data_IF_055506319594
#
_entry.id   IF_055506319594
#
_cell.length_a   1.000
_cell.length_b   1.000
_cell.length_c   1.000
_cell.angle_alpha   90.00
_cell.angle_beta   90.00
_cell.angle_gamma   90.00
#
_symmetry.space_group_name_H-M   'P 1'
#
loop_
_entity.id
_entity.type
_entity.pdbx_description
1 polymer ?
#
# COMPACT_ATOMS: atom_id res chain seq x y z
N UNK A 1 12.14 27.99 45.34
CA UNK A 1 13.48 27.36 44.26
C UNK A 1 12.56 26.56 43.56
N UNK A 2 11.50 27.06 42.07
CA UNK A 2 10.79 25.64 41.37
C UNK A 2 12.14 25.54 40.07
N UNK A 3 12.22 24.20 39.84
CA UNK A 3 12.91 24.06 38.67
C UNK A 3 12.26 23.16 37.86
N UNK A 4 11.89 24.66 36.64
CA UNK A 4 11.36 24.50 35.77
C UNK A 4 11.64 23.11 35.13
N UNK A 5 11.53 22.18 34.71
CA UNK A 5 12.13 20.77 33.99
C UNK A 5 11.55 21.18 32.23
N UNK A 6 12.72 21.85 31.39
CA UNK A 6 12.16 22.03 30.21
C UNK A 6 12.53 20.23 29.43
N UNK A 7 11.13 19.92 29.38
CA UNK A 7 11.19 18.97 28.28
C UNK A 7 11.42 19.70 26.53
N UNK A 8 12.88 19.22 26.53
CA UNK A 8 13.33 19.26 24.79
C UNK A 8 12.53 18.12 24.16
N UNK A 9 11.39 18.36 23.42
CA UNK A 9 10.75 17.42 22.16
C UNK A 9 11.67 17.67 21.56
N UNK A 10 12.39 16.59 21.25
CA UNK A 10 13.64 16.31 19.58
C UNK A 10 12.51 16.55 18.64
N UNK A 11 12.48 17.75 18.04
CA UNK A 11 12.40 17.94 16.70
C UNK A 11 12.86 16.82 15.68
N UNK A 12 12.11 15.79 15.34
CA UNK A 12 13.19 15.40 13.86
C UNK A 12 13.82 15.97 12.85
N UNK A 13 14.90 16.41 12.71
CA UNK A 13 15.27 17.40 11.34
C UNK A 13 14.83 17.23 10.59
N UNK A 14 14.22 17.96 10.15
CA UNK A 14 13.11 18.60 8.74
C UNK A 14 14.04 17.57 7.34
N UNK A 15 13.95 16.63 7.42
CA UNK A 15 15.21 15.74 6.50
C UNK A 15 14.43 16.64 4.81
N UNK A 16 13.68 17.43 4.66
CA UNK A 16 13.38 18.00 3.68
C UNK A 16 12.36 16.54 2.34
N UNK A 17 12.54 15.54 3.08
CA UNK A 17 11.44 14.45 2.81
C UNK A 17 9.88 14.79 2.67
N UNK A 18 8.88 14.93 1.63
CA UNK A 18 7.62 15.70 1.72
C UNK A 18 6.63 14.64 2.60
N UNK A 19 7.06 13.40 2.53
CA UNK A 19 6.24 11.96 2.80
C UNK A 19 6.18 12.30 4.40
N UNK A 20 7.07 12.97 5.15
CA UNK A 20 7.53 12.86 6.68
C UNK A 20 6.69 13.97 7.67
N UNK A 21 6.00 14.93 7.09
CA UNK A 21 4.69 15.45 7.59
C UNK A 21 3.76 15.06 6.32
N UNK A 22 2.42 16.27 6.85
CA UNK A 22 1.24 16.47 6.74
C UNK A 22 1.57 16.92 4.89
N UNK A 23 0.84 16.98 4.06
CA UNK A 23 1.06 17.23 3.17
C UNK A 23 0.03 19.18 3.22
N UNK A 24 0.86 19.89 2.77
CA UNK A 24 0.51 21.70 3.23
C UNK A 24 -0.18 22.18 2.07
N UNK A 25 -0.47 21.36 0.77
CA UNK A 25 -1.14 21.79 -0.48
C UNK A 25 -2.64 22.00 0.45
N UNK A 26 -3.39 22.70 -0.98
CA UNK A 26 -5.15 22.62 -0.62
C UNK A 26 -5.64 21.04 -0.94
N UNK A 27 -6.79 21.01 0.24
CA UNK A 27 -7.05 19.60 0.35
C UNK A 27 -5.80 18.37 0.79
N UNK A 28 -4.83 18.84 1.01
CA UNK A 28 -4.21 17.78 1.40
C UNK A 28 -4.12 17.04 0.23
N UNK A 29 -3.63 17.32 -0.95
CA UNK A 29 -3.27 16.48 -2.08
C UNK A 29 -1.14 16.28 -2.10
N UNK A 30 -1.38 15.36 -2.34
CA UNK A 30 0.13 15.58 -2.71
C UNK A 30 1.18 16.17 -3.28
N UNK A 31 2.20 16.77 -3.08
CA UNK A 31 2.67 17.85 -3.79
C UNK A 31 3.72 17.44 -5.10
N UNK A 32 3.25 16.65 -5.51
CA UNK A 32 4.00 15.82 -6.86
C UNK A 32 4.94 16.83 -7.45
N UNK A 33 5.15 18.28 -7.30
CA UNK A 33 6.18 19.06 -7.75
C UNK A 33 7.52 18.80 -6.84
N UNK A 34 7.52 18.57 -5.79
CA UNK A 34 8.55 18.30 -4.64
C UNK A 34 8.82 16.85 -4.63
N UNK A 35 8.00 16.00 -4.73
CA UNK A 35 8.44 14.52 -4.47
C UNK A 35 9.32 13.74 -5.66
N UNK A 36 9.89 13.03 -5.43
CA UNK A 36 11.15 12.66 -6.04
C UNK A 36 11.08 11.27 -5.97
N UNK A 37 11.34 10.33 -7.18
CA UNK A 37 11.89 8.77 -6.36
C UNK A 37 12.71 8.47 -5.64
N UNK A 38 13.64 9.08 -5.31
CA UNK A 38 14.60 9.18 -3.95
C UNK A 38 14.13 9.32 -2.41
N UNK A 39 12.53 9.95 -2.84
CA UNK A 39 11.62 10.15 -0.96
C UNK A 39 11.20 9.26 -0.70
N UNK A 40 10.99 8.18 -1.33
CA UNK A 40 10.12 6.83 -1.56
C UNK A 40 10.71 5.71 -0.51
N UNK A 41 11.73 5.28 -0.60
CA UNK A 41 12.70 4.32 0.35
C UNK A 41 12.73 4.79 1.89
N UNK A 42 13.28 6.05 1.73
CA UNK A 42 13.34 6.51 3.17
C UNK A 42 12.28 6.91 3.85
N UNK A 43 11.11 7.13 3.26
CA UNK A 43 9.66 6.85 3.81
C UNK A 43 9.22 6.14 4.22
N UNK A 44 9.55 5.08 3.24
CA UNK A 44 8.84 3.42 3.40
C UNK A 44 9.42 3.00 4.94
N UNK A 45 11.03 3.00 4.59
CA UNK A 45 11.43 2.52 6.55
C UNK A 45 11.16 3.61 7.55
N UNK A 46 10.86 4.65 7.35
CA UNK A 46 10.49 5.78 8.49
C UNK A 46 8.82 5.45 9.05
N UNK A 47 8.23 5.16 7.63
CA UNK A 47 7.33 4.75 8.16
C UNK A 47 6.71 3.28 8.91
N UNK A 48 7.64 2.15 8.55
CA UNK A 48 7.96 0.86 8.91
C UNK A 48 8.18 0.98 10.67
N UNK A 49 9.24 1.58 10.90
CA UNK A 49 9.72 2.18 11.95
C UNK A 49 9.08 2.82 12.72
N UNK A 50 8.59 3.70 12.41
CA UNK A 50 7.06 4.17 13.07
C UNK A 50 5.86 3.56 13.39
N UNK A 51 5.15 3.03 12.39
CA UNK A 51 4.21 2.16 12.89
C UNK A 51 4.82 0.67 13.54
N UNK A 52 5.97 -0.01 13.97
CA UNK A 52 6.55 -0.76 14.52
C UNK A 52 6.37 -0.44 16.11
N UNK A 53 6.57 1.15 16.38
CA UNK A 53 6.46 1.61 17.28
C UNK A 53 5.09 1.56 18.08
N UNK A 54 4.45 2.11 17.17
CA UNK A 54 2.64 2.49 17.54
C UNK A 54 1.82 0.99 17.88
N UNK A 55 2.34 0.11 17.23
CA UNK A 55 1.98 -1.47 17.65
C UNK A 55 2.65 -1.48 18.73
N UNK A 56 3.65 -1.44 19.26
CA UNK A 56 4.39 -2.04 20.32
C UNK A 56 4.02 -1.44 21.61
N UNK A 57 3.68 -0.24 21.60
CA UNK A 57 2.67 0.89 22.40
C UNK A 57 1.58 0.23 22.48
N UNK A 58 0.65 -0.45 21.64
CA UNK A 58 -0.67 -0.57 21.67
C UNK A 58 -0.41 -2.38 22.37
N UNK A 59 0.25 -3.19 22.27
CA UNK A 59 0.48 -4.71 22.56
C UNK A 59 1.47 -4.06 24.14
N UNK A 60 2.02 -3.41 24.56
CA UNK A 60 2.74 -3.25 25.82
C UNK A 60 1.77 -2.53 26.68
N UNK A 61 0.41 -2.15 26.36
CA UNK A 61 -0.23 -1.19 26.99
C UNK A 61 -0.84 -1.84 27.89
N UNK A 62 -0.69 -1.37 29.48
CA UNK A 62 -0.95 -2.10 30.87
C UNK A 62 -2.39 -2.73 31.15
N UNK A 63 -3.01 -1.64 30.17
CA UNK A 63 -4.73 -1.17 30.54
C UNK A 63 -5.25 -2.58 30.04
N UNK A 64 -6.54 -2.82 30.20
CA UNK A 64 -7.65 -3.77 29.64
C UNK A 64 -7.62 -3.63 28.49
N UNK A 65 -8.18 -4.36 27.00
CA UNK A 65 -7.85 -3.98 25.73
C UNK A 65 -9.56 -3.08 26.03
N UNK A 66 -9.84 -2.39 25.34
CA UNK A 66 -10.59 -1.49 24.69
C UNK A 66 -10.81 -0.65 23.69
N UNK A 67 -12.24 -0.75 23.05
CA UNK A 67 -12.37 -0.34 21.38
C UNK A 67 -11.17 1.26 20.65
N UNK A 68 -10.97 2.12 22.10
CA UNK A 68 -9.89 3.09 21.92
C UNK A 68 -8.72 2.46 22.10
N UNK A 69 -8.37 2.16 23.07
CA UNK A 69 -6.22 1.68 23.68
C UNK A 69 -6.56 0.59 22.29
N UNK A 70 -7.31 -0.16 21.35
CA UNK A 70 -6.91 -0.90 21.04
C UNK A 70 -6.92 -1.17 19.47
N UNK A 71 -8.50 -0.41 19.27
CA UNK A 71 -8.67 -0.93 17.48
C UNK A 71 -8.71 0.59 16.76
N UNK A 72 -8.95 2.00 18.08
CA UNK A 72 -8.82 3.07 17.52
C UNK A 72 -7.86 3.25 17.32
N UNK A 73 -6.91 3.16 18.26
CA UNK A 73 -5.03 2.83 18.21
C UNK A 73 -4.22 2.14 17.01
N UNK A 74 -5.26 1.04 16.60
CA UNK A 74 -4.66 0.67 15.45
C UNK A 74 -4.99 1.07 14.03
N UNK A 75 -5.72 1.54 13.78
CA UNK A 75 -6.50 2.05 12.80
C UNK A 75 -5.79 3.30 12.24
N UNK A 76 -5.74 3.93 13.42
CA UNK A 76 -4.87 5.54 13.48
C UNK A 76 -3.22 5.28 13.27
N UNK A 77 -2.70 4.24 13.64
CA UNK A 77 -1.01 3.67 13.04
C UNK A 77 -0.76 3.40 11.83
N UNK A 78 0.24 4.05 11.49
CA UNK A 78 0.95 3.93 10.41
C UNK A 78 0.99 5.18 9.21
N UNK A 79 0.64 6.20 9.51
CA UNK A 79 0.45 7.24 8.33
C UNK A 79 1.07 7.98 8.24
N UNK A 80 2.58 7.59 8.17
CA UNK A 80 3.06 8.21 7.07
C UNK A 80 3.39 6.40 5.79
N UNK A 81 3.40 5.53 6.60
CA UNK A 81 3.33 4.49 5.70
C UNK A 81 2.20 4.53 4.47
N UNK A 82 0.88 4.93 5.33
CA UNK A 82 -0.73 4.97 4.43
C UNK A 82 -0.33 6.44 3.34
N UNK A 83 0.39 7.47 4.01
CA UNK A 83 0.79 8.37 2.94
C UNK A 83 1.67 8.22 2.01
N UNK A 84 2.95 7.69 2.21
CA UNK A 84 3.74 7.21 1.07
C UNK A 84 3.01 5.96 -0.07
N UNK A 85 2.81 5.07 0.47
CA UNK A 85 1.76 3.71 0.16
C UNK A 85 1.00 4.28 -1.21
N UNK A 86 -0.22 5.07 -0.72
CA UNK A 86 -1.03 5.95 -1.45
C UNK A 86 -0.40 6.92 -2.40
N UNK A 87 0.38 7.50 -2.38
CA UNK A 87 1.25 7.97 -3.78
C UNK A 87 2.05 6.88 -4.36
N UNK A 88 2.85 6.38 -3.84
CA UNK A 88 3.65 5.57 -4.65
C UNK A 88 3.07 4.52 -5.58
N UNK A 89 2.29 3.76 -4.89
CA UNK A 89 0.97 2.62 -5.77
C UNK A 89 0.25 3.48 -6.75
N UNK A 90 -0.34 3.97 -6.23
CA UNK A 90 -0.88 4.90 -7.62
C UNK A 90 -0.23 5.45 -8.90
N UNK A 91 1.48 5.74 -8.53
CA UNK A 91 2.25 6.15 -9.69
C UNK A 91 2.73 5.05 -10.41
N UNK A 92 3.05 4.03 -9.76
CA UNK A 92 4.00 2.78 -10.49
C UNK A 92 2.38 2.29 -11.30
N UNK A 93 1.71 2.44 -10.76
CA UNK A 93 -0.15 1.95 -12.14
C UNK A 93 -0.26 2.50 -12.88
N UNK A 94 0.06 4.24 -12.81
CA UNK A 94 -0.99 5.08 -13.68
C UNK A 94 0.62 5.78 -14.68
N UNK A 95 1.39 6.14 -14.28
CA UNK A 95 3.00 6.40 -14.71
C UNK A 95 4.10 5.85 -14.39
N UNK A 96 4.78 4.94 -14.62
CA UNK A 96 5.58 4.10 -14.20
C UNK A 96 7.01 4.18 -14.95
N UNK A 97 7.63 3.78 -14.62
CA UNK A 97 9.11 3.83 -15.24
C UNK A 97 10.23 2.56 -14.56
N UNK A 98 11.17 2.74 -15.22
CA UNK A 98 12.00 1.35 -14.54
C UNK A 98 12.50 1.59 -13.36
N UNK A 99 13.03 3.03 -12.99
CA UNK A 99 13.52 3.33 -11.48
C UNK A 99 12.39 3.06 -10.53
N UNK A 100 11.35 3.18 -10.92
CA UNK A 100 9.85 3.14 -10.03
C UNK A 100 9.57 1.75 -9.70
N UNK A 101 9.60 0.76 -10.97
CA UNK A 101 9.57 -0.63 -10.98
C UNK A 101 10.76 -1.03 -10.18
N UNK A 102 11.86 -1.21 -10.59
CA UNK A 102 12.73 -1.29 -9.56
C UNK A 102 12.85 -0.93 -8.03
N UNK A 103 12.52 -0.04 -7.55
CA UNK A 103 12.04 0.43 -6.29
C UNK A 103 10.73 -0.61 -5.61
N UNK A 104 9.74 -0.64 -6.31
CA UNK A 104 8.60 -1.29 -5.98
C UNK A 104 9.31 -2.97 -5.70
N UNK A 105 9.50 -3.53 -7.02
CA UNK A 105 10.32 -4.75 -6.81
C UNK A 105 11.55 -5.10 -4.71
N UNK A 106 11.84 -3.90 -4.62
CA UNK A 106 12.59 -3.75 -3.31
C UNK A 106 11.17 -3.33 -2.35
N UNK A 107 10.51 -2.78 -2.52
CA UNK A 107 9.76 -2.25 -1.03
C UNK A 107 8.73 -3.57 -0.73
N UNK A 108 8.07 -3.74 -2.14
CA UNK A 108 7.02 -5.20 -1.77
C UNK A 108 7.38 -5.79 -0.78
N UNK A 109 8.10 -6.92 -0.72
CA UNK A 109 8.58 -7.78 0.20
C UNK A 109 8.62 -7.03 1.58
N UNK A 110 9.16 -5.89 1.53
CA UNK A 110 9.35 -5.20 2.92
C UNK A 110 8.11 -5.20 3.43
N UNK A 111 6.83 -4.18 2.84
CA UNK A 111 5.83 -4.22 3.03
C UNK A 111 5.24 -5.83 3.51
N UNK A 112 4.96 -6.46 2.57
CA UNK A 112 4.57 -7.77 2.80
C UNK A 112 4.87 -8.70 4.57
N UNK A 113 6.63 -8.24 4.58
CA UNK A 113 6.86 -8.57 6.21
C UNK A 113 6.64 -8.02 7.30
N UNK A 114 6.14 -6.43 7.24
CA UNK A 114 5.64 -5.47 7.75
C UNK A 114 4.38 -5.88 8.54
N UNK A 115 3.73 -5.91 6.96
CA UNK A 115 2.01 -7.29 7.56
C UNK A 115 1.84 -8.06 8.21
N UNK A 116 2.98 -8.86 8.00
CA UNK A 116 2.91 -10.48 8.60
C UNK A 116 3.34 -9.58 9.65
N UNK A 117 4.07 -8.77 10.59
CA UNK A 117 4.52 -9.10 11.60
C UNK A 117 3.50 -8.13 12.56
N UNK A 118 2.47 -7.23 11.89
CA UNK A 118 1.43 -6.86 12.37
C UNK A 118 0.06 -8.33 12.58
N UNK A 119 0.08 -8.41 11.62
CA UNK A 119 -1.11 -9.43 11.50
C UNK A 119 -1.20 -11.12 12.03
N UNK A 120 0.04 -11.52 12.15
CA UNK A 120 0.42 -12.81 13.03
C UNK A 120 0.93 -12.55 14.22
N UNK A 121 1.08 -11.34 14.87
CA UNK A 121 1.59 -10.84 15.92
C UNK A 121 0.02 -11.62 17.17
N UNK A 122 0.63 -12.41 17.84
CA UNK A 122 -0.47 -13.04 19.13
C UNK A 122 -0.45 -12.29 19.99
N UNK A 123 0.00 -11.33 20.51
CA UNK A 123 -0.06 -10.51 21.61
C UNK A 123 -1.45 -9.26 21.34
N UNK A 124 -1.28 -8.70 19.80
CA UNK A 124 -2.03 -7.94 19.50
C UNK A 124 -3.55 -8.25 19.03
N UNK A 125 -2.97 -9.35 18.05
CA UNK A 125 -4.34 -10.33 18.04
C UNK A 125 -5.44 -10.32 19.10
N UNK A 126 -4.51 -11.41 21.00
CA UNK A 126 -5.30 -11.29 21.46
C UNK A 126 -5.91 -10.32 22.55
N UNK A 127 -5.65 -8.92 22.08
CA UNK A 127 -6.28 -7.60 22.50
C UNK A 127 -7.44 -7.40 21.72
N UNK A 128 -7.01 -7.50 20.28
CA UNK A 128 -8.36 -7.11 19.31
C UNK A 128 -9.71 -8.29 20.16
N UNK A 129 -9.52 -9.87 20.02
CA UNK A 129 -10.33 -10.67 20.12
C UNK A 129 -10.61 -10.17 21.62
N UNK A 130 -9.72 -10.32 22.87
CA UNK A 130 -10.56 -9.39 24.03
C UNK A 130 -11.75 -8.48 23.51
N UNK A 131 -11.33 -7.55 22.71
CA UNK A 131 -12.64 -6.09 22.56
C UNK A 131 -13.73 -6.66 21.46
N UNK A 132 -13.22 -7.78 20.82
CA UNK A 132 -14.56 -9.03 19.95
C UNK A 132 -15.67 -9.16 21.11
N UNK A 133 -14.60 -10.22 21.93
CA UNK A 133 -15.55 -11.06 23.05
C UNK A 133 -16.29 -10.35 23.94
N UNK A 134 -15.73 -8.90 24.28
CA UNK A 134 -16.48 -8.03 24.97
C UNK A 134 -17.84 -7.53 24.54
N UNK A 135 -17.94 -7.27 23.51
CA UNK A 135 -18.73 -6.88 22.04
C UNK A 135 -19.59 -7.81 22.34
N UNK A 136 -19.52 -9.18 22.02
CA UNK A 136 -20.50 -10.38 21.73
C UNK A 136 -21.20 -10.64 22.94
N UNK A 137 -20.16 -10.65 24.47
CA UNK A 137 -21.09 -10.45 25.27
C UNK A 137 -22.18 -9.43 26.04
N UNK A 138 -21.97 -8.44 25.26
CA UNK A 138 -23.03 -7.13 25.64
C UNK A 138 -22.03 -6.11 26.58
N UNK A 139 -20.59 -6.36 27.00
CA UNK A 139 -19.83 -5.28 27.69
C UNK A 139 -19.60 -4.41 28.08
N UNK A 140 -19.78 -4.05 26.07
CA UNK A 140 -19.36 -2.56 25.71
C UNK A 140 -20.78 -2.54 24.21
N UNK A 141 -20.94 -1.19 23.94
CA UNK A 141 -21.82 -0.78 23.17
C UNK A 141 -21.28 0.33 22.05
N UNK A 142 -21.30 -0.81 20.66
CA UNK A 142 -20.68 0.20 19.50
C UNK A 142 -21.60 0.67 18.75
N UNK A 143 -21.05 1.68 18.13
CA UNK A 143 -21.62 2.79 16.74
C UNK A 143 -21.77 1.35 15.80
N UNK A 144 -22.67 1.90 15.07
CA UNK A 144 -22.71 0.57 13.63
C UNK A 144 -21.08 0.59 12.72
N UNK A 145 -20.99 1.66 13.07
CA UNK A 145 -19.15 2.38 12.32
C UNK A 145 -18.09 1.17 13.29
N UNK A 146 -18.26 1.43 14.28
CA UNK A 146 -17.14 1.13 15.60
C UNK A 146 -17.20 -0.38 15.51
N UNK A 147 -18.69 -0.99 15.52
CA UNK A 147 -18.93 -2.39 15.33
C UNK A 147 -18.22 -2.58 14.11
N UNK A 148 -18.57 -2.38 12.81
CA UNK A 148 -17.60 -2.96 11.54
C UNK A 148 -16.29 -2.69 11.42
N UNK A 149 -15.80 -1.85 12.13
CA UNK A 149 -14.21 -1.43 12.24
C UNK A 149 -13.91 -2.65 13.24
N UNK A 150 -14.41 -2.75 14.05
CA UNK A 150 -13.61 -4.27 14.94
C UNK A 150 -13.87 -5.37 13.98
N UNK A 151 -15.18 -6.30 13.86
CA UNK A 151 -15.47 -6.70 12.93
C UNK A 151 -14.26 -6.99 11.74
N UNK A 152 -13.94 -6.07 11.48
CA UNK A 152 -12.96 -5.95 9.67
C UNK A 152 -11.81 -6.58 10.18
N UNK A 153 -10.94 -5.57 11.06
CA UNK A 153 -9.60 -6.37 12.26
C UNK A 153 -9.75 -7.77 12.84
N UNK A 154 -11.12 -7.95 13.46
CA UNK A 154 -10.90 -9.48 13.80
C UNK A 154 -10.86 -10.46 12.81
N UNK A 155 -11.99 -10.27 11.87
CA UNK A 155 -11.57 -10.94 10.52
C UNK A 155 -11.01 -11.22 10.00
N UNK A 156 -9.60 -10.00 9.85
CA UNK A 156 -8.48 -9.51 9.63
C UNK A 156 -7.70 -10.54 9.85
N UNK A 157 -7.13 -10.46 10.73
CA UNK A 157 -6.39 -11.62 11.79
C UNK A 157 -6.94 -12.72 12.02
N UNK A 158 -8.38 -12.78 11.62
CA UNK A 158 -8.21 -14.19 11.76
C UNK A 158 -7.49 -15.04 10.60
N UNK A 159 -8.18 -14.28 9.05
CA UNK A 159 -7.76 -14.88 8.21
C UNK A 159 -6.38 -14.15 7.76
N UNK A 160 -5.74 -13.67 8.28
CA UNK A 160 -4.20 -13.63 7.73
C UNK A 160 -3.43 -14.44 9.04
N UNK A 161 -4.21 -15.51 9.50
CA UNK A 161 -3.67 -17.10 10.11
C UNK A 161 -3.00 -16.57 11.83
N UNK A 162 -3.61 -15.32 12.44
CA UNK A 162 -3.51 -14.98 13.91
C UNK A 162 -3.17 -16.32 14.43
N UNK A 163 -4.51 -17.03 14.74
CA UNK A 163 -4.85 -18.31 15.30
C UNK A 163 -3.81 -19.65 15.12
N UNK A 164 -2.87 -19.50 14.00
CA UNK A 164 -1.83 -20.33 13.52
C UNK A 164 -0.60 -20.60 14.55
N UNK A 165 -0.32 -22.12 14.38
CA UNK A 165 0.94 -22.47 15.25
C UNK A 165 1.96 -22.20 15.03
N UNK A 166 3.36 -21.72 15.42
CA UNK A 166 4.28 -20.91 14.96
C UNK A 166 5.38 -21.42 13.76
N UNK A 167 5.01 -22.31 13.50
CA UNK A 167 5.59 -23.50 12.44
C UNK A 167 5.14 -23.15 11.06
N UNK A 168 3.25 -22.87 11.26
CA UNK A 168 2.50 -22.65 10.11
C UNK A 168 2.79 -21.17 9.95
N UNK A 169 2.87 -20.13 10.97
CA UNK A 169 2.74 -18.89 10.69
C UNK A 169 3.95 -18.79 9.92
N UNK A 170 5.37 -19.48 9.91
CA UNK A 170 6.73 -19.08 9.61
C UNK A 170 6.24 -19.34 8.31
N UNK A 171 5.81 -20.70 7.64
CA UNK A 171 5.58 -21.31 6.38
C UNK A 171 4.31 -20.34 5.53
N UNK A 172 3.51 -19.73 6.64
CA UNK A 172 2.46 -18.58 5.61
C UNK A 172 3.66 -17.30 5.29
N UNK A 173 4.33 -16.59 6.24
CA UNK A 173 5.08 -15.68 5.84
C UNK A 173 6.10 -15.53 4.70
N UNK A 174 7.09 -16.96 4.40
CA UNK A 174 7.19 -17.51 3.55
C UNK A 174 6.79 -17.41 2.12
N UNK A 175 5.60 -18.30 2.19
CA UNK A 175 4.60 -18.29 1.04
C UNK A 175 4.11 -16.78 0.59
N UNK A 176 3.94 -15.56 1.63
CA UNK A 176 3.33 -14.30 1.46
C UNK A 176 4.71 -13.82 0.74
N UNK A 177 5.49 -13.64 1.44
CA UNK A 177 7.18 -13.14 0.28
C UNK A 177 7.46 -13.51 -0.94
N UNK A 178 7.06 -14.99 -0.89
CA UNK A 178 7.11 -15.16 -2.73
C UNK A 178 5.85 -14.73 -3.31
N UNK A 179 4.43 -14.53 -2.70
CA UNK A 179 3.94 -13.98 -3.97
C UNK A 179 3.54 -12.17 -3.84
N UNK A 180 4.71 -11.51 -3.00
CA UNK A 180 4.46 -10.11 -3.11
C UNK A 180 5.89 -10.28 -3.99
N UNK A 181 6.72 -11.05 -4.57
CA UNK A 181 7.47 -10.84 -5.80
C UNK A 181 6.73 -11.20 -6.98
N UNK A 182 5.98 -12.46 -7.00
CA UNK A 182 5.23 -12.82 -8.10
C UNK A 182 4.38 -12.39 -9.06
N UNK A 183 3.57 -11.18 -7.87
CA UNK A 183 2.49 -10.95 -8.37
C UNK A 183 2.71 -9.29 -9.23
N UNK A 184 3.91 -9.31 -8.75
CA UNK A 184 4.75 -7.55 -9.24
C UNK A 184 5.44 -8.47 -11.06
N UNK A 185 6.18 -9.25 -10.60
CA UNK A 185 6.71 -10.23 -12.27
C UNK A 185 5.59 -10.87 -12.87
N UNK A 186 4.24 -10.89 -12.35
CA UNK A 186 3.23 -11.25 -13.51
C UNK A 186 2.74 -9.97 -13.94
N UNK A 187 2.26 -8.88 -13.24
CA UNK A 187 1.97 -7.66 -14.00
C UNK A 187 3.06 -7.29 -14.26
N UNK A 188 4.48 -6.67 -14.24
CA UNK A 188 4.99 -6.36 -15.20
C UNK A 188 4.89 -7.24 -16.40
N UNK A 189 5.22 -8.59 -16.36
CA UNK A 189 4.88 -9.43 -17.81
C UNK A 189 3.33 -8.81 -18.54
N UNK A 190 2.65 -8.99 -18.12
CA UNK A 190 1.23 -8.92 -18.63
C UNK A 190 1.14 -6.98 -19.24
N UNK A 191 2.18 -5.98 -18.67
CA UNK A 191 2.70 -4.93 -18.99
C UNK A 191 3.19 -4.81 -20.46
N UNK A 192 4.35 -5.33 -20.15
CA UNK A 192 5.13 -6.00 -21.46
C UNK A 192 4.24 -6.77 -22.63
N UNK A 193 3.82 -7.69 -22.17
CA UNK A 193 2.73 -8.14 -23.34
C UNK A 193 1.96 -7.57 -24.12
N UNK A 194 1.03 -6.10 -23.43
CA UNK A 194 0.62 -5.11 -23.82
C UNK A 194 1.19 -4.29 -24.53
N UNK A 195 2.29 -3.96 -24.24
CA UNK A 195 2.65 -3.03 -25.20
C UNK A 195 3.64 -3.29 -25.93
N UNK A 196 3.88 -4.81 -26.21
CA UNK A 196 4.77 -5.33 -27.31
C UNK A 196 3.51 -5.91 -28.42
N UNK A 197 2.25 -5.96 -27.71
CA UNK A 197 0.69 -6.40 -28.92
C UNK A 197 0.56 -5.34 -29.93
N UNK A 198 0.76 -5.78 -31.11
CA UNK A 198 0.71 -4.97 -32.46
C UNK A 198 -0.50 -6.27 -33.23
N UNK A 199 -1.48 -5.37 -33.31
CA UNK A 199 -2.49 -5.58 -34.50
C UNK A 199 -2.50 -5.17 -35.84
N UNK A 200 -1.39 -5.88 -37.05
CA UNK A 200 -1.06 -4.94 -38.31
C UNK A 200 -1.48 -5.86 -39.06
N UNK A 201 -2.75 -4.33 -39.74
CA UNK A 201 -3.80 -4.59 -40.97
C UNK A 201 -2.96 -4.09 -41.91
N UNK A 202 -2.83 -4.97 -43.05
CA UNK A 202 -2.41 -4.26 -44.34
C UNK A 202 -3.36 -4.04 -45.59
N UNK A 203 -4.10 -3.97 -45.21
CA UNK A 203 -5.31 -4.18 -46.57
C UNK A 203 -6.23 -3.32 -45.95
N UNK A 204 -6.80 -2.19 -46.75
CA UNK A 204 -7.82 -1.24 -46.07
C UNK A 204 -9.39 -1.58 -46.25
N UNK A 205 -9.18 -3.00 -47.04
CA UNK A 205 -10.75 -3.27 -46.99
C UNK A 205 -11.20 -4.08 -45.79
N UNK A 206 -10.02 -4.51 -44.88
CA UNK A 206 -10.07 -5.21 -43.92
C UNK A 206 -10.20 -4.21 -42.62
N UNK A 207 -10.45 -2.86 -42.52
CA UNK A 207 -10.91 -2.02 -41.51
C UNK A 207 -12.13 -1.41 -41.89
N UNK A 208 -13.28 -2.23 -42.96
CA UNK A 208 -14.51 -1.88 -43.18
C UNK A 208 -15.76 -1.51 -41.69
N UNK A 209 -16.10 -0.93 -42.06
CA UNK A 209 -17.37 -0.46 -40.77
C UNK A 209 -16.17 0.30 -39.86
N UNK A 210 -15.49 0.40 -39.30
CA UNK A 210 -14.17 1.48 -38.50
C UNK A 210 -14.84 2.95 -39.20
N UNK A 211 -14.87 3.86 -38.05
CA UNK A 211 -14.98 5.19 -38.32
C UNK A 211 -13.45 5.83 -38.49
N UNK A 212 -13.61 6.88 -39.58
CA UNK A 212 -12.42 7.67 -39.98
C UNK A 212 -11.29 7.96 -39.26
N UNK A 213 -11.70 8.45 -38.03
CA UNK A 213 -11.00 8.77 -37.13
C UNK A 213 -10.29 7.70 -36.41
N UNK A 214 -10.36 6.55 -36.64
CA UNK A 214 -10.38 5.35 -35.70
C UNK A 214 -8.96 4.67 -36.60
N UNK A 215 -9.86 4.51 -38.34
CA UNK A 215 -8.93 4.09 -39.13
C UNK A 215 -7.17 5.29 -39.33
N UNK A 216 -7.37 6.60 -39.14
CA UNK A 216 -6.50 7.75 -38.88
C UNK A 216 -5.51 7.49 -37.75
N UNK A 217 -6.17 7.11 -36.85
CA UNK A 217 -5.10 6.75 -35.67
C UNK A 217 -4.38 5.48 -35.87
N UNK A 218 -5.20 4.76 -36.20
CA UNK A 218 -4.34 3.62 -36.74
C UNK A 218 -3.07 3.53 -37.58
N UNK A 219 -3.40 4.10 -38.56
CA UNK A 219 -2.32 5.01 -39.35
C UNK A 219 -1.35 5.51 -38.81
N UNK A 220 -1.46 6.41 -38.09
CA UNK A 220 -0.40 7.36 -37.35
C UNK A 220 0.17 6.38 -36.61
N UNK A 221 -0.52 5.47 -35.52
CA UNK A 221 0.23 4.69 -35.00
C UNK A 221 1.11 3.66 -36.04
N UNK A 222 0.47 3.28 -36.96
CA UNK A 222 1.52 2.59 -37.66
C UNK A 222 2.83 3.30 -38.20
N UNK A 223 2.89 4.54 -38.34
CA UNK A 223 4.29 5.12 -38.66
C UNK A 223 4.82 5.26 -37.29
N UNK A 224 4.17 5.43 -36.23
CA UNK A 224 5.03 5.33 -35.03
C UNK A 224 5.87 4.06 -34.69
N UNK A 225 5.37 3.02 -35.04
CA UNK A 225 5.85 1.45 -35.55
C UNK A 225 6.69 0.96 -36.47
N UNK A 226 6.94 1.59 -37.71
CA UNK A 226 8.13 1.87 -38.61
C UNK A 226 7.37 1.02 -39.47
N UNK A 227 5.56 1.30 -39.66
CA UNK A 227 5.23 0.31 -40.82
C UNK A 227 3.95 0.95 -41.22
N UNK A 228 4.91 1.96 -42.26
CA UNK A 228 3.97 3.15 -42.88
C UNK A 228 3.32 2.42 -44.15
N UNK A 229 2.20 2.98 -44.70
CA UNK A 229 1.66 2.04 -45.49
C UNK A 229 0.30 1.47 -44.93
N UNK A 230 0.43 0.93 -43.86
CA UNK A 230 -0.73 0.03 -42.80
C UNK A 230 -1.28 0.66 -41.72
N UNK A 231 -1.88 -0.19 -41.08
CA UNK A 231 -2.91 0.33 -39.95
C UNK A 231 -2.56 -0.96 -38.67
N UNK A 232 -2.10 -0.23 -37.82
CA UNK A 232 -1.62 -0.49 -36.48
C UNK A 232 -2.43 -0.28 -35.18
N UNK A 233 -2.99 -1.43 -34.60
CA UNK A 233 -3.69 -1.19 -33.26
C UNK A 233 -3.29 -1.87 -31.84
N UNK A 234 -3.25 -1.02 -31.16
CA UNK A 234 -2.51 -1.17 -29.88
C UNK A 234 -3.04 -1.90 -28.50
N UNK A 235 -3.43 -2.83 -27.51
CA UNK A 235 -3.95 -2.46 -26.78
C UNK A 235 -4.38 -1.80 -25.42
#
# INVERSE_FOLDING_TARGET
>A
MSCMVCACGQQAADTGNPFLSEFETPYGTPDFDRIKVEHYEPAFLKGIEQQNGEIKAIVENPEEPSFENTIVALDNSGEILARVSGVFFALTEADTNDEMMALEAKIAPMLSEHSDNIFLNQELYKRVAAVHAQEEAGKIQLTTEQHYLLDKYYKEFVRSGAGLDAQKQERLREINKQLSTLTIEFGNHVLADNNDYLLVVDKKEDLAGLPDAVIAGAAQEAKAHGKDGKWVFTL
#
